data_IF_661109824314
#
_entry.id   IF_661109824314
#
_cell.length_a   1.000
_cell.length_b   1.000
_cell.length_c   1.000
_cell.angle_alpha   90.00
_cell.angle_beta   90.00
_cell.angle_gamma   90.00
#
_symmetry.space_group_name_H-M   'P 1'
#
loop_
_entity.id
_entity.type
_entity.pdbx_description
1 polymer ?
#
# COMPACT_ATOMS: atom_id res chain seq x y z
N UNK A 1 -20.23 15.71 -6.35
CA UNK A 1 -19.46 14.62 -7.06
C UNK A 1 -18.61 14.07 -6.28
N UNK A 2 -18.76 13.42 -5.93
CA UNK A 2 -18.04 12.72 -5.31
C UNK A 2 -17.28 12.53 -5.43
N UNK A 3 -16.93 12.14 -5.38
CA UNK A 3 -15.81 11.87 -5.79
C UNK A 3 -14.84 11.32 -5.30
N UNK A 4 -14.58 10.75 -6.12
CA UNK A 4 -13.83 9.57 -6.32
C UNK A 4 -12.46 10.65 -6.05
N UNK A 5 -12.55 11.42 -6.70
CA UNK A 5 -11.11 12.45 -6.83
C UNK A 5 -11.00 12.67 -5.91
N UNK A 6 -11.76 12.69 -4.52
CA UNK A 6 -11.37 13.37 -3.55
C UNK A 6 -11.01 11.85 -2.67
N UNK A 7 -9.67 11.52 -3.04
CA UNK A 7 -9.35 10.59 -2.28
C UNK A 7 -8.41 11.30 -1.36
N UNK A 8 -8.40 10.07 0.00
CA UNK A 8 -7.77 10.62 1.18
C UNK A 8 -6.24 9.81 1.30
N UNK A 9 -5.51 10.43 1.73
CA UNK A 9 -4.41 9.55 2.00
C UNK A 9 -4.27 9.10 3.54
N UNK A 10 -4.12 7.96 3.52
CA UNK A 10 -4.14 7.19 5.23
C UNK A 10 -2.43 7.18 5.40
N UNK A 11 -2.11 7.92 6.61
CA UNK A 11 -0.75 7.78 7.27
C UNK A 11 -0.85 7.50 8.46
N UNK A 12 0.46 7.55 9.50
CA UNK A 12 0.36 6.82 10.30
C UNK A 12 -0.72 7.48 11.49
N UNK A 13 -0.51 9.17 11.41
CA UNK A 13 -1.12 9.57 12.35
C UNK A 13 -2.60 9.46 11.96
N UNK A 14 -3.34 9.02 11.03
CA UNK A 14 -4.41 8.85 11.23
C UNK A 14 -4.89 7.76 11.50
N UNK A 15 -4.08 6.63 11.06
CA UNK A 15 -4.17 4.85 11.63
C UNK A 15 -3.87 5.09 13.55
N UNK A 16 -2.97 5.80 13.86
CA UNK A 16 -3.41 6.02 15.38
C UNK A 16 -4.32 6.89 15.62
N UNK A 17 -5.30 7.24 15.08
CA UNK A 17 -6.51 7.80 15.31
C UNK A 17 -7.54 6.48 15.30
N UNK A 18 -7.54 5.94 14.57
CA UNK A 18 -8.34 5.06 14.01
C UNK A 18 -8.44 4.22 15.39
N UNK A 19 -6.92 3.77 15.42
CA UNK A 19 -7.03 2.66 17.18
C UNK A 19 -7.64 3.31 18.21
N UNK A 20 -7.40 4.29 18.31
CA UNK A 20 -7.86 4.74 19.55
C UNK A 20 -9.60 5.15 19.52
N UNK A 21 -10.07 5.49 18.55
CA UNK A 21 -11.63 5.47 18.55
C UNK A 21 -12.14 3.63 18.21
N UNK A 22 -11.68 2.76 17.98
CA UNK A 22 -11.83 1.43 18.27
C UNK A 22 -11.46 0.76 19.40
N UNK A 23 -10.36 0.79 19.54
CA UNK A 23 -10.18 0.10 20.89
C UNK A 23 -10.25 1.22 22.11
N UNK A 24 -10.66 -0.04 23.18
CA UNK A 24 -10.79 0.71 24.45
C UNK A 24 -9.50 0.63 25.33
N UNK A 25 -10.06 1.69 26.08
CA UNK A 25 -8.41 1.93 26.87
C UNK A 25 -7.20 1.85 26.44
N UNK A 26 -6.80 2.76 25.13
CA UNK A 26 -5.86 2.83 24.68
C UNK A 26 -6.06 4.20 24.54
N UNK A 27 -4.62 4.88 24.94
CA UNK A 27 -4.21 6.57 24.97
C UNK A 27 -3.80 6.72 23.62
N UNK A 28 -3.74 7.79 23.38
CA UNK A 28 -3.09 8.63 21.93
C UNK A 28 -1.40 8.27 21.76
N UNK A 29 -1.01 8.56 22.87
CA UNK A 29 0.28 8.31 22.74
C UNK A 29 0.47 6.60 22.42
N UNK A 30 -0.17 6.08 23.53
CA UNK A 30 -0.05 4.30 23.05
C UNK A 30 -0.26 4.11 21.97
N UNK A 31 -1.14 4.36 21.02
CA UNK A 31 -1.93 3.59 19.89
C UNK A 31 -0.72 4.28 18.52
N UNK A 32 -0.16 5.99 18.95
CA UNK A 32 0.67 6.24 18.20
C UNK A 32 2.12 5.46 18.20
N UNK A 33 2.36 4.81 19.00
CA UNK A 33 3.67 3.48 19.57
C UNK A 33 3.12 2.62 18.74
N UNK A 34 2.42 1.98 18.92
CA UNK A 34 1.62 0.89 18.42
C UNK A 34 2.21 0.83 17.10
N UNK A 35 1.51 1.83 16.51
CA UNK A 35 1.43 1.87 14.75
C UNK A 35 2.88 1.99 14.27
N UNK A 36 3.53 2.80 15.24
CA UNK A 36 4.69 2.76 14.68
C UNK A 36 5.70 1.62 14.50
N UNK A 37 5.40 1.14 15.80
CA UNK A 37 6.39 -0.32 16.04
C UNK A 37 5.95 -1.31 15.08
N UNK A 38 4.51 -1.10 14.51
CA UNK A 38 4.13 -1.93 13.79
C UNK A 38 4.55 -2.03 12.12
N UNK A 39 5.16 -0.61 11.74
CA UNK A 39 5.14 -0.68 10.02
C UNK A 39 6.84 -1.19 10.18
N UNK A 40 7.69 -0.16 12.00
CA UNK A 40 8.84 -0.63 11.93
C UNK A 40 9.56 -1.96 11.65
N UNK A 41 8.47 -3.07 12.42
CA UNK A 41 8.91 -4.43 12.40
C UNK A 41 8.53 -4.66 10.77
N UNK A 42 7.45 -4.37 10.36
CA UNK A 42 7.34 -4.87 8.65
C UNK A 42 8.52 -4.09 7.99
N UNK A 43 9.13 -3.03 8.47
CA UNK A 43 10.29 -2.38 7.27
C UNK A 43 11.88 -3.28 7.85
N UNK A 44 11.98 -3.62 9.13
CA UNK A 44 13.01 -4.87 9.45
C UNK A 44 13.14 -6.03 8.93
N UNK A 45 11.83 -6.66 8.97
CA UNK A 45 12.10 -7.70 7.87
C UNK A 45 12.30 -8.43 6.56
N UNK A 46 11.88 -6.56 5.91
CA UNK A 46 11.78 -6.56 4.23
C UNK A 46 13.50 -6.06 4.27
N UNK A 47 13.99 -5.55 5.32
CA UNK A 47 15.53 -5.39 5.54
C UNK A 47 16.39 -6.65 4.99
N UNK A 48 16.05 -7.59 6.17
CA UNK A 48 16.59 -9.23 5.94
C UNK A 48 16.22 -10.10 5.23
N UNK A 49 14.92 -9.45 4.14
CA UNK A 49 14.54 -10.62 3.24
C UNK A 49 13.57 -10.96 3.27
N UNK A 50 13.02 -11.32 4.27
CA UNK A 50 11.71 -11.90 4.79
C UNK A 50 10.33 -11.64 3.53
N UNK A 51 9.88 -12.54 3.46
CA UNK A 51 8.31 -12.25 3.55
C UNK A 51 7.46 -12.07 4.27
N UNK A 52 6.46 -10.66 4.15
CA UNK A 52 5.84 -10.62 5.31
C UNK A 52 3.85 -10.50 4.96
N UNK A 53 3.52 -11.33 4.97
CA UNK A 53 2.18 -11.55 5.00
C UNK A 53 1.19 -11.32 5.76
N UNK A 54 -0.13 -10.48 5.52
CA UNK A 54 -0.76 -10.15 5.87
C UNK A 54 -2.13 -10.54 5.77
N UNK A 55 -2.81 -11.63 6.50
CA UNK A 55 -3.89 -12.08 5.74
C UNK A 55 -4.89 -11.01 5.44
N UNK A 56 -5.93 -11.55 4.41
CA UNK A 56 -6.75 -10.07 4.09
C UNK A 56 -6.06 -8.92 3.21
N UNK A 57 -4.94 -8.68 3.19
CA UNK A 57 -4.23 -7.49 3.28
C UNK A 57 -3.67 -7.62 1.60
N UNK A 58 -2.36 -8.58 1.92
CA UNK A 58 -1.40 -9.23 1.11
C UNK A 58 -0.32 -9.64 1.31
N UNK A 59 0.94 -9.50 0.60
CA UNK A 59 2.31 -10.14 1.00
C UNK A 59 3.14 -9.09 0.53
N UNK A 60 4.20 -8.75 1.50
CA UNK A 60 4.99 -7.67 0.67
C UNK A 60 6.44 -8.65 0.51
N UNK A 61 6.96 -8.54 -0.40
CA UNK A 61 8.32 -9.31 -0.40
C UNK A 61 9.45 -8.93 -1.28
N UNK A 62 10.69 -8.89 -1.58
CA UNK A 62 11.54 -8.37 -1.63
C UNK A 62 12.52 -9.43 -2.94
N UNK A 63 12.53 -8.25 -4.25
CA UNK A 63 13.48 -9.00 -5.23
C UNK A 63 14.43 -8.63 -5.23
N UNK A 64 15.69 -9.35 -5.76
CA UNK A 64 16.71 -9.21 -6.90
C UNK A 64 16.72 -8.48 -7.42
N UNK A 65 17.33 -7.72 -7.62
CA UNK A 65 17.52 -7.26 -9.20
C UNK A 65 18.53 -7.07 -9.73
N UNK A 66 19.16 -7.95 -10.68
CA UNK A 66 20.90 -8.04 -11.28
C UNK A 66 21.15 -6.38 -11.60
N UNK A 67 22.32 -6.23 -11.54
CA UNK A 67 22.97 -5.19 -12.47
C UNK A 67 22.62 -5.16 -13.99
N UNK A 68 22.08 -4.32 -14.69
CA UNK A 68 21.51 -4.56 -16.39
C UNK A 68 22.27 -3.58 -17.20
N UNK A 69 22.07 -3.09 -18.28
CA UNK A 69 22.00 -1.91 -19.07
C UNK A 69 20.86 -0.69 -19.34
N UNK A 70 20.67 -0.23 -18.90
CA UNK A 70 19.40 0.58 -19.38
C UNK A 70 20.54 2.00 -20.04
N UNK A 71 19.25 2.85 -20.62
CA UNK A 71 19.29 3.90 -21.00
C UNK A 71 19.09 5.03 -20.54
N UNK A 72 19.91 6.50 -20.46
CA UNK A 72 19.81 7.69 -20.47
C UNK A 72 18.81 8.37 -21.57
N UNK A 73 17.79 8.53 -20.98
CA UNK A 73 16.56 8.81 -21.95
C UNK A 73 16.69 10.54 -22.72
N UNK A 74 17.57 11.16 -21.76
CA UNK A 74 17.52 12.75 -22.10
C UNK A 74 18.99 12.82 -23.03
N UNK A 75 19.58 11.78 -23.04
CA UNK A 75 20.82 11.88 -23.88
C UNK A 75 21.61 10.69 -24.78
N UNK A 76 20.35 9.49 -24.42
CA UNK A 76 20.71 8.48 -24.97
C UNK A 76 21.89 7.36 -25.13
N UNK A 77 22.45 7.99 -23.91
CA UNK A 77 23.65 7.35 -23.96
C UNK A 77 23.43 5.79 -23.08
N UNK A 78 24.15 4.57 -23.41
CA UNK A 78 23.94 3.53 -22.41
C UNK A 78 24.62 3.59 -20.75
N UNK A 79 23.46 3.36 -20.08
CA UNK A 79 24.55 3.23 -18.64
C UNK A 79 23.57 2.44 -17.87
N UNK A 80 24.83 1.42 -16.79
CA UNK A 80 24.58 0.76 -16.00
C UNK A 80 23.33 0.68 -14.72
N UNK A 81 22.19 0.05 -14.85
CA UNK A 81 21.22 0.14 -14.06
C UNK A 81 21.69 -0.53 -12.90
N UNK A 82 22.33 -0.11 -10.96
CA UNK A 82 22.92 -1.37 -10.46
C UNK A 82 22.03 -2.34 -10.02
N UNK A 83 22.68 -3.20 -8.92
CA UNK A 83 21.73 -4.07 -8.50
C UNK A 83 20.85 -3.64 -7.27
N UNK A 84 19.93 -4.12 -7.20
CA UNK A 84 19.60 -3.29 -6.04
C UNK A 84 18.37 -4.53 -5.41
N UNK A 85 17.82 -4.47 -4.55
CA UNK A 85 16.63 -5.06 -3.56
C UNK A 85 15.50 -4.20 -3.69
N UNK A 86 14.49 -4.96 -4.26
CA UNK A 86 13.41 -4.01 -4.31
C UNK A 86 12.40 -4.46 -3.39
N UNK A 87 11.10 -3.60 -3.12
CA UNK A 87 9.89 -4.18 -2.27
C UNK A 87 8.95 -4.46 -3.15
N UNK A 88 8.14 -5.76 -3.50
CA UNK A 88 7.24 -6.10 -4.16
C UNK A 88 5.62 -6.08 -2.84
N UNK A 89 4.41 -5.78 -3.59
CA UNK A 89 3.60 -5.50 -2.80
C UNK A 89 2.39 -6.54 -3.59
N UNK A 90 1.63 -8.01 -3.32
CA UNK A 90 0.67 -8.44 -4.01
C UNK A 90 -0.25 -8.40 -3.15
N UNK A 91 -1.28 -8.02 -3.51
CA UNK A 91 -2.51 -7.79 -2.44
C UNK A 91 -3.26 -9.22 -2.85
N UNK A 92 -4.22 -9.21 -1.63
CA UNK A 92 -4.84 -10.92 -1.09
C UNK A 92 -5.92 -10.91 -2.34
N UNK A 93 -6.47 -11.79 -2.37
CA UNK A 93 -7.54 -11.99 -3.36
C UNK A 93 -8.71 -11.63 -2.80
N UNK A 94 -8.72 -11.40 -1.29
CA UNK A 94 -10.06 -10.89 -0.61
C UNK A 94 -9.91 -9.74 -0.67
N UNK A 95 -8.43 -8.69 -0.83
CA UNK A 95 -8.24 -7.02 -0.98
C UNK A 95 -8.64 -6.71 -2.47
N UNK A 96 -8.32 -7.45 -3.34
CA UNK A 96 -8.79 -7.15 -4.82
C UNK A 96 -10.03 -7.44 -5.10
N UNK A 97 -11.13 -8.46 -4.26
CA UNK A 97 -12.58 -8.39 -4.19
C UNK A 97 -13.13 -7.32 -4.18
N UNK A 98 -12.51 -6.97 -2.39
CA UNK A 98 -13.07 -6.00 -2.38
C UNK A 98 -13.10 -4.40 -2.99
N UNK A 99 -12.18 -3.85 -3.42
CA UNK A 99 -11.60 -2.91 -3.92
C UNK A 99 -12.55 -3.05 -5.25
N UNK A 100 -12.61 -4.46 -6.21
CA UNK A 100 -13.60 -4.50 -6.99
C UNK A 100 -14.90 -4.16 -7.12
N UNK A 101 -15.25 -5.07 -5.69
CA UNK A 101 -16.97 -4.58 -5.49
C UNK A 101 -17.42 -3.40 -5.69
N UNK A 102 -16.17 -2.33 -5.06
CA UNK A 102 -16.64 -1.30 -4.93
C UNK A 102 -16.94 -0.85 -6.06
N UNK A 103 -15.91 -0.83 -7.31
CA UNK A 103 -15.89 -0.41 -8.29
C UNK A 103 -17.01 -0.88 -9.54
N UNK A 104 -17.38 -1.47 -9.25
CA UNK A 104 -18.82 -2.38 -9.83
C UNK A 104 -20.22 -1.29 -9.19
N UNK A 105 -19.83 -1.37 -7.87
CA UNK A 105 -20.99 -0.51 -7.22
C UNK A 105 -21.05 1.03 -8.02
N UNK A 106 -19.97 1.67 -8.07
CA UNK A 106 -19.70 2.83 -8.20
C UNK A 106 -19.99 2.61 -9.55
N UNK A 107 -19.78 2.04 -10.61
CA UNK A 107 -20.36 1.64 -12.09
C UNK A 107 -22.03 1.87 -12.35
N UNK A 108 -22.23 1.04 -11.50
CA UNK A 108 -23.60 0.79 -11.32
C UNK A 108 -24.42 2.20 -10.72
N UNK A 109 -24.19 2.82 -10.08
CA UNK A 109 -25.02 4.37 -9.86
C UNK A 109 -24.58 5.37 -10.92
N UNK A 110 -23.15 4.81 -11.60
CA UNK A 110 -23.55 6.15 -12.85
C UNK A 110 -24.09 5.86 -13.99
N UNK A 111 -24.19 4.47 -14.44
CA UNK A 111 -25.28 3.64 -15.05
C UNK A 111 -26.51 4.37 -14.78
N UNK A 112 -27.04 4.01 -13.60
CA UNK A 112 -28.26 4.56 -13.09
C UNK A 112 -28.58 6.17 -13.34
N UNK A 113 -27.35 6.97 -13.04
CA UNK A 113 -27.24 8.39 -12.77
C UNK A 113 -27.51 8.70 -14.56
N UNK A 114 -26.69 8.18 -15.30
CA UNK A 114 -26.82 8.80 -16.56
C UNK A 114 -27.84 8.03 -17.66
N UNK A 115 -28.70 7.20 -17.03
CA UNK A 115 -29.58 6.31 -17.93
C UNK A 115 -30.56 7.39 -18.00
N UNK A 116 -30.79 7.31 -19.19
CA UNK A 116 -31.65 9.23 -19.75
C UNK A 116 -32.15 8.39 -20.40
#
# INVERSE_FOLDING_TARGET
MTDRQDCITLNKAALAEAVVSKVENIDRQSAKVLVEEFFEMIARHLEQGDTVKIPGLGNFSVRQKVARPGRNLKTGETVTISERRVVSFHPSGTLNARVTANLIRDEEEEASTNER
#
